data_IF_958195896951
#
_entry.id   IF_958195896951
#
_cell.length_a   1.000
_cell.length_b   1.000
_cell.length_c   1.000
_cell.angle_alpha   90.00
_cell.angle_beta   90.00
_cell.angle_gamma   90.00
#
_symmetry.space_group_name_H-M   'P 1'
#
loop_
_entity.id
_entity.type
_entity.pdbx_description
1 polymer ?
#
# COMPACT_ATOMS: atom_id res chain seq x y z
N UNK A 1 -61.74 21.34 -48.78
CA UNK A 1 -60.67 22.18 -48.81
C UNK A 1 -60.26 23.14 -47.96
N UNK A 2 -59.79 23.28 -46.76
CA UNK A 2 -59.44 24.14 -45.83
C UNK A 2 -58.42 23.97 -45.62
N UNK A 3 -57.11 24.87 -46.09
CA UNK A 3 -55.79 25.40 -45.52
C UNK A 3 -55.46 25.62 -44.04
N UNK A 4 -54.62 24.60 -44.06
CA UNK A 4 -53.72 24.79 -42.38
C UNK A 4 -53.05 26.07 -42.48
N UNK A 5 -52.86 26.63 -41.07
CA UNK A 5 -51.39 27.78 -41.22
C UNK A 5 -49.92 27.31 -40.92
N UNK A 6 -49.15 28.13 -40.92
CA UNK A 6 -47.65 27.46 -40.68
C UNK A 6 -47.38 28.29 -39.54
N UNK A 7 -45.80 27.38 -39.25
CA UNK A 7 -45.03 28.15 -38.41
C UNK A 7 -44.79 27.96 -37.03
N UNK A 8 -44.09 27.63 -36.23
CA UNK A 8 -43.23 27.50 -35.39
C UNK A 8 -41.90 26.89 -35.50
N UNK A 9 -40.88 27.43 -35.78
CA UNK A 9 -39.33 26.48 -35.57
C UNK A 9 -38.82 27.78 -34.43
N UNK A 10 -38.65 26.70 -33.54
CA UNK A 10 -37.53 27.15 -32.15
C UNK A 10 -36.30 26.38 -31.82
N UNK A 11 -35.77 26.64 -31.63
CA UNK A 11 -34.22 25.38 -31.69
C UNK A 11 -34.36 26.00 -30.33
N UNK A 12 -33.15 24.74 -29.85
CA UNK A 12 -32.13 24.92 -28.89
C UNK A 12 -31.49 23.60 -28.84
N UNK A 13 -29.92 23.94 -29.45
CA UNK A 13 -28.94 23.39 -29.20
C UNK A 13 -28.69 23.38 -28.23
N UNK A 14 -28.17 21.71 -27.25
CA UNK A 14 -27.86 21.89 -26.12
C UNK A 14 -26.44 21.40 -26.47
N UNK A 15 -25.77 22.16 -26.21
CA UNK A 15 -24.45 22.48 -26.34
C UNK A 15 -23.82 21.88 -25.03
N UNK A 16 -23.29 20.61 -25.23
CA UNK A 16 -22.62 19.96 -24.72
C UNK A 16 -21.16 20.37 -24.06
N UNK A 17 -20.94 21.05 -22.99
CA UNK A 17 -19.90 21.44 -22.76
C UNK A 17 -18.87 20.31 -21.93
N UNK A 18 -18.68 19.48 -22.94
CA UNK A 18 -17.59 17.98 -22.09
C UNK A 18 -16.69 18.89 -21.40
N UNK A 19 -16.79 19.05 -20.49
CA UNK A 19 -15.97 19.27 -18.73
C UNK A 19 -14.60 18.10 -19.33
N UNK A 20 -13.50 18.30 -19.55
CA UNK A 20 -11.92 17.81 -20.11
C UNK A 20 -12.12 17.41 -18.40
N UNK A 21 -11.30 16.38 -18.18
CA UNK A 21 -11.07 16.21 -16.69
C UNK A 21 -9.57 16.11 -17.38
N UNK A 22 -9.24 16.67 -16.60
CA UNK A 22 -7.81 17.01 -16.82
C UNK A 22 -6.96 16.67 -15.71
N UNK A 23 -7.17 15.08 -15.47
CA UNK A 23 -7.31 14.20 -14.74
C UNK A 23 -4.99 14.54 -14.27
N UNK A 24 -4.81 14.89 -13.44
CA UNK A 24 -3.77 14.82 -13.47
C UNK A 24 -2.84 13.56 -13.54
N UNK A 25 -1.49 13.86 -14.17
CA UNK A 25 -0.76 13.18 -14.28
C UNK A 25 -0.72 11.96 -13.54
N UNK A 26 -1.46 10.76 -14.10
CA UNK A 26 -1.08 9.58 -12.79
C UNK A 26 0.59 9.31 -12.61
N UNK A 27 1.39 9.39 -11.08
CA UNK A 27 2.20 9.30 -10.49
C UNK A 27 3.03 7.95 -10.93
N UNK A 28 3.58 7.77 -11.31
CA UNK A 28 4.06 6.15 -11.81
C UNK A 28 4.96 5.86 -10.60
N UNK A 29 5.09 4.59 -9.98
CA UNK A 29 5.60 4.21 -9.45
C UNK A 29 7.21 4.59 -10.30
N UNK A 30 7.98 4.38 -9.12
CA UNK A 30 9.49 4.61 -9.74
C UNK A 30 10.16 2.91 -9.40
N UNK A 31 10.43 2.70 -10.97
CA UNK A 31 10.65 1.24 -11.14
C UNK A 31 12.00 0.46 -10.55
N UNK A 32 13.02 0.98 -9.52
CA UNK A 32 13.68 1.15 -9.11
C UNK A 32 13.64 0.25 -8.02
N UNK A 33 12.18 0.54 -7.03
CA UNK A 33 11.63 0.05 -6.34
C UNK A 33 11.03 -1.41 -6.32
N UNK A 34 10.65 -2.01 -7.20
CA UNK A 34 10.32 -3.27 -8.07
C UNK A 34 11.47 -4.45 -8.00
N UNK A 35 11.40 -5.36 -7.59
CA UNK A 35 12.31 -6.50 -7.61
C UNK A 35 12.04 -7.33 -6.13
N UNK A 36 12.70 -8.13 -6.30
CA UNK A 36 13.28 -9.14 -5.09
C UNK A 36 14.25 -8.27 -3.46
N UNK A 37 13.94 -8.30 -2.62
CA UNK A 37 14.46 -7.59 -1.61
C UNK A 37 15.13 -8.41 -0.59
N UNK A 38 16.30 -8.90 0.36
CA UNK A 38 16.82 -9.37 1.11
C UNK A 38 16.60 -8.53 2.09
N UNK A 39 16.17 -9.24 3.34
CA UNK A 39 15.85 -8.32 4.66
C UNK A 39 17.38 -8.62 5.61
N UNK A 40 18.05 -7.61 5.53
CA UNK A 40 19.19 -7.67 6.56
C UNK A 40 18.64 -7.15 8.13
N UNK A 41 18.60 -8.77 8.80
CA UNK A 41 18.35 -8.52 10.04
C UNK A 41 19.25 -7.76 11.08
N UNK A 42 20.68 -7.53 10.41
CA UNK A 42 21.66 -6.91 11.85
C UNK A 42 21.35 -5.29 11.51
N UNK A 43 21.16 -4.67 10.34
CA UNK A 43 20.50 -3.66 9.99
C UNK A 43 19.28 -2.85 10.53
N UNK A 44 18.63 -3.73 10.49
CA UNK A 44 17.47 -3.72 10.48
C UNK A 44 17.08 -3.18 12.40
N UNK A 45 16.11 -2.57 12.55
CA UNK A 45 15.80 -1.95 13.87
C UNK A 45 14.95 -3.20 14.50
N UNK A 46 14.71 -4.12 15.34
CA UNK A 46 14.12 -4.97 16.40
C UNK A 46 12.61 -4.23 15.96
N UNK A 47 11.52 -5.15 16.11
CA UNK A 47 10.21 -4.74 16.44
C UNK A 47 9.03 -4.87 17.53
N UNK A 48 9.89 -4.90 18.72
CA UNK A 48 9.19 -5.68 19.64
C UNK A 48 8.82 -4.38 20.31
N UNK A 49 8.78 -3.00 20.07
CA UNK A 49 8.21 -1.79 20.54
C UNK A 49 6.54 -2.26 19.60
N UNK A 50 7.03 -2.23 18.37
CA UNK A 50 5.59 -2.16 17.45
C UNK A 50 4.78 -4.00 17.95
N UNK A 51 5.52 -4.60 18.40
CA UNK A 51 4.64 -6.05 18.97
C UNK A 51 4.24 -5.75 20.45
N UNK A 52 5.06 -5.76 21.24
CA UNK A 52 4.34 -4.67 22.43
C UNK A 52 2.89 -3.90 22.25
N UNK A 53 3.39 -2.96 21.61
CA UNK A 53 2.02 -1.90 20.70
C UNK A 53 0.90 -3.09 21.09
N UNK A 54 0.86 -3.69 20.11
CA UNK A 54 -0.41 -4.24 19.76
C UNK A 54 -0.49 -5.44 20.25
N UNK A 55 0.06 -5.87 21.52
CA UNK A 55 -0.49 -6.92 22.28
C UNK A 55 -0.18 -8.52 21.83
N UNK A 56 1.23 -8.25 20.98
CA UNK A 56 1.56 -9.81 19.50
C UNK A 56 1.78 -10.86 20.93
N UNK A 57 1.60 -11.92 21.11
CA UNK A 57 1.70 -13.08 21.69
C UNK A 57 3.30 -13.40 20.83
N UNK A 58 3.86 -13.96 22.31
CA UNK A 58 5.24 -15.17 22.20
C UNK A 58 5.47 -15.61 20.95
N UNK A 59 4.60 -16.76 20.11
CA UNK A 59 4.57 -17.42 19.09
C UNK A 59 4.60 -16.08 17.97
N UNK A 60 3.71 -15.63 17.82
CA UNK A 60 3.39 -14.77 16.69
C UNK A 60 5.08 -13.37 16.87
N UNK A 61 5.52 -13.57 17.75
CA UNK A 61 6.54 -12.62 17.68
C UNK A 61 7.90 -13.12 17.14
N UNK A 62 7.83 -14.77 17.49
CA UNK A 62 8.72 -15.88 17.20
C UNK A 62 8.50 -15.92 15.17
N UNK A 63 7.51 -16.06 14.92
CA UNK A 63 7.24 -15.85 13.49
C UNK A 63 7.53 -14.62 12.76
N UNK A 64 7.84 -13.55 13.42
CA UNK A 64 8.24 -12.35 12.76
C UNK A 64 9.63 -12.30 12.50
N UNK A 65 10.44 -12.64 13.30
CA UNK A 65 12.09 -13.19 13.08
C UNK A 65 12.45 -14.34 12.29
N UNK A 66 11.10 -14.63 11.44
CA UNK A 66 11.61 -15.63 10.61
C UNK A 66 11.33 -15.09 9.04
N UNK A 67 10.78 -13.82 9.12
CA UNK A 67 10.86 -13.27 8.24
C UNK A 67 11.87 -12.50 7.59
N UNK A 68 12.24 -12.62 6.13
CA UNK A 68 13.30 -12.97 5.27
C UNK A 68 13.49 -11.73 4.20
N UNK A 69 12.68 -11.02 3.79
CA UNK A 69 12.37 -10.55 2.76
C UNK A 69 11.02 -9.95 2.54
N UNK A 70 11.32 -9.27 0.89
CA UNK A 70 10.05 -8.75 0.39
C UNK A 70 10.10 -8.95 -1.15
N UNK A 71 9.18 -9.10 -1.85
CA UNK A 71 9.23 -8.99 -3.34
C UNK A 71 8.26 -7.98 -3.47
N UNK A 72 8.71 -6.82 -4.34
CA UNK A 72 7.52 -5.24 -4.87
C UNK A 72 7.47 -5.99 -6.46
N UNK A 73 6.31 -5.88 -6.72
CA UNK A 73 5.94 -6.00 -8.15
C UNK A 73 4.92 -5.09 -8.18
N UNK A 74 4.70 -4.89 -9.76
CA UNK A 74 3.64 -4.16 -10.30
C UNK A 74 3.34 -5.02 -11.36
N UNK A 75 1.82 -4.57 -11.30
CA UNK A 75 1.19 -4.55 -12.90
C UNK A 75 0.22 -3.75 -13.47
N UNK A 76 -0.98 -3.66 -14.25
CA UNK A 76 -1.39 -2.62 -15.05
C UNK A 76 -2.34 -1.76 -13.52
N UNK A 77 -3.21 -2.63 -12.99
CA UNK A 77 -3.68 -1.79 -11.77
C UNK A 77 -3.35 -1.93 -10.59
N UNK A 78 -2.30 -2.76 -9.76
CA UNK A 78 -2.20 -2.86 -8.81
C UNK A 78 -0.85 -3.15 -8.08
N UNK A 79 -0.18 -2.56 -7.29
CA UNK A 79 1.24 -2.70 -6.69
C UNK A 79 0.71 -3.97 -6.03
N UNK A 80 1.93 -4.89 -5.99
CA UNK A 80 2.00 -6.09 -5.25
C UNK A 80 3.68 -6.47 -4.16
N UNK A 81 3.19 -6.39 -2.98
CA UNK A 81 3.85 -6.84 -1.85
C UNK A 81 3.75 -8.02 -1.20
N UNK A 82 4.91 -8.93 -1.65
CA UNK A 82 4.77 -10.51 -1.28
C UNK A 82 5.95 -10.37 -0.16
N UNK A 83 5.25 -10.78 1.09
CA UNK A 83 6.74 -10.84 2.03
C UNK A 83 6.82 -12.60 2.03
N UNK A 84 8.11 -12.66 2.44
CA UNK A 84 8.42 -14.06 2.43
C UNK A 84 9.57 -14.43 3.83
N UNK A 85 9.20 -15.48 4.11
CA UNK A 85 10.13 -15.95 5.85
C UNK A 85 10.41 -17.31 5.39
N UNK A 86 11.52 -17.57 6.22
CA UNK A 86 12.61 -19.00 6.82
C UNK A 86 11.20 -20.30 5.99
N UNK A 87 10.22 -20.02 6.43
CA UNK A 87 9.18 -20.99 6.44
C UNK A 87 8.36 -21.19 5.05
N UNK A 88 8.74 -21.58 3.86
CA UNK A 88 8.26 -21.85 3.00
C UNK A 88 6.49 -21.37 2.88
N UNK A 89 5.57 -21.89 3.77
CA UNK A 89 4.58 -22.50 3.90
C UNK A 89 4.11 -20.48 4.38
N UNK A 90 4.71 -19.72 4.89
CA UNK A 90 4.13 -18.39 5.57
C UNK A 90 4.83 -16.92 4.41
N UNK A 91 3.50 -17.06 3.41
CA UNK A 91 3.82 -16.22 2.19
C UNK A 91 2.48 -15.31 2.63
N UNK A 92 2.62 -13.36 2.97
CA UNK A 92 1.68 -12.79 2.89
C UNK A 92 1.68 -12.03 1.64
N UNK A 93 0.70 -12.18 0.84
CA UNK A 93 0.37 -11.33 -0.41
C UNK A 93 -0.01 -10.09 0.01
N UNK A 94 0.17 -8.84 -0.52
CA UNK A 94 -0.15 -7.90 -0.21
C UNK A 94 -0.88 -7.14 -1.62
N UNK A 95 -2.00 -6.59 -2.02
CA UNK A 95 -2.50 -5.75 -2.91
C UNK A 95 -2.97 -5.16 -2.52
N UNK A 96 -2.35 -3.56 -3.59
CA UNK A 96 -2.43 -1.88 -3.24
C UNK A 96 -2.90 -1.69 -4.62
N UNK A 97 -4.48 -1.33 -5.21
CA UNK A 97 -4.60 -0.32 -6.35
C UNK A 97 -4.21 0.73 -6.57
N UNK A 98 -3.36 1.02 -7.66
CA UNK A 98 -2.33 2.05 -7.89
C UNK A 98 -3.54 3.46 -8.29
N UNK A 99 -5.06 3.31 -8.52
CA UNK A 99 -5.61 4.85 -7.77
C UNK A 99 -6.00 5.22 -6.84
N UNK A 100 -5.51 4.28 -5.67
CA UNK A 100 -5.85 4.67 -4.68
C UNK A 100 -6.83 4.21 -3.70
N UNK A 101 -7.18 3.33 -4.40
CA UNK A 101 -8.34 2.74 -3.57
C UNK A 101 -8.24 1.77 -1.98
N UNK A 102 -8.89 1.39 -1.33
CA UNK A 102 -8.48 1.00 -0.40
C UNK A 102 -8.74 -0.86 -0.46
N UNK A 103 -7.81 -1.28 -0.19
CA UNK A 103 -7.76 -2.54 -0.36
C UNK A 103 -7.51 -3.86 0.67
N UNK A 104 -8.90 -4.87 0.91
CA UNK A 104 -8.39 -5.62 1.83
C UNK A 104 -7.40 -6.65 2.06
N UNK A 105 -6.09 -6.34 3.21
CA UNK A 105 -5.39 -7.59 2.89
C UNK A 105 -5.39 -8.47 4.28
N UNK A 106 -4.67 -9.68 4.43
CA UNK A 106 -4.54 -10.17 5.20
C UNK A 106 -3.63 -9.38 6.79
N UNK A 107 -4.32 -10.01 7.85
CA UNK A 107 -3.31 -9.14 8.84
C UNK A 107 -2.05 -10.02 9.16
N UNK A 108 -1.02 -8.91 9.22
CA UNK A 108 0.54 -9.08 8.89
C UNK A 108 1.16 -9.83 10.53
N UNK A 109 0.10 -9.73 11.52
CA UNK A 109 0.00 -10.22 12.82
C UNK A 109 -0.44 -11.78 13.06
N UNK A 110 -0.77 -12.43 11.82
CA UNK A 110 -1.40 -13.43 11.96
C UNK A 110 -2.54 -13.90 12.71
N UNK A 111 -3.26 -13.08 13.28
CA UNK A 111 -4.33 -12.76 13.95
C UNK A 111 -5.36 -13.34 12.21
N UNK A 112 -6.47 -13.72 13.08
CA UNK A 112 -8.14 -13.54 12.19
C UNK A 112 -8.19 -12.43 11.78
N UNK A 113 -8.48 -12.37 10.44
CA UNK A 113 -9.36 -10.56 9.71
C UNK A 113 -8.14 -9.77 8.95
N UNK A 114 -8.90 -8.81 8.55
CA UNK A 114 -7.90 -8.25 7.64
C UNK A 114 -7.80 -6.69 8.09
N UNK A 115 -6.63 -6.42 7.42
CA UNK A 115 -6.55 -4.86 7.56
C UNK A 115 -7.15 -4.26 5.90
N UNK A 116 -7.58 -2.95 5.82
CA UNK A 116 -7.57 -2.36 4.68
C UNK A 116 -5.99 -1.44 4.31
N UNK A 117 -5.66 -1.57 3.57
CA UNK A 117 -4.43 -0.83 2.96
C UNK A 117 -4.80 -0.11 1.62
N UNK A 118 -3.92 1.12 1.54
CA UNK A 118 -4.06 2.31 0.52
C UNK A 118 -2.55 2.93 0.15
N UNK A 119 -2.69 2.38 -1.34
CA UNK A 119 -1.38 3.03 -1.84
C UNK A 119 -1.02 4.75 -1.99
N UNK A 120 -0.28 5.35 -1.47
CA UNK A 120 -0.29 6.72 -1.99
C UNK A 120 1.15 6.63 -2.79
N UNK A 121 1.48 7.57 -3.43
CA UNK A 121 2.90 7.64 -4.03
C UNK A 121 3.57 9.21 -3.71
N UNK A 122 4.47 9.29 -3.16
CA UNK A 122 5.24 10.62 -3.46
C UNK A 122 5.75 11.23 -4.22
N UNK A 123 6.07 12.23 -4.56
CA UNK A 123 6.38 13.20 -5.94
C UNK A 123 7.59 12.61 -6.48
N UNK A 124 8.42 11.66 -6.29
CA UNK A 124 9.04 10.66 -6.80
C UNK A 124 9.12 9.58 -6.97
N UNK A 125 7.79 9.34 -6.76
CA UNK A 125 7.34 7.76 -7.21
C UNK A 125 7.37 6.68 -6.14
N UNK A 126 7.75 7.53 -4.98
CA UNK A 126 7.87 5.85 -3.71
C UNK A 126 6.63 5.77 -3.00
N UNK A 127 6.92 4.37 -2.83
CA UNK A 127 5.52 3.72 -2.51
C UNK A 127 5.65 4.31 -0.90
N UNK A 128 3.91 5.18 -0.68
CA UNK A 128 3.45 4.94 1.10
C UNK A 128 2.46 4.18 1.38
N UNK A 129 2.39 3.17 1.99
CA UNK A 129 1.25 2.13 2.17
C UNK A 129 0.17 2.82 3.85
N UNK A 130 -0.56 3.36 3.49
CA UNK A 130 -1.41 3.39 5.04
C UNK A 130 -2.67 2.33 4.69
N UNK A 131 -2.32 1.86 6.59
CA UNK A 131 -2.66 0.54 6.98
C UNK A 131 -3.83 1.31 7.69
N UNK A 132 -4.87 0.35 8.05
CA UNK A 132 -6.09 0.08 9.09
C UNK A 132 -6.85 -0.85 9.34
N UNK A 133 -6.50 -0.79 10.66
CA UNK A 133 -7.30 -2.58 10.53
C UNK A 133 -7.93 -2.44 12.26
N UNK A 134 -9.42 -2.98 12.36
CA UNK A 134 -10.55 -2.71 13.12
C UNK A 134 -9.95 -3.54 14.57
N UNK A 135 -10.89 -3.51 15.86
CA UNK A 135 -11.11 -4.15 16.84
C UNK A 135 -10.61 -5.55 17.07
N UNK A 136 -9.96 -6.85 17.61
CA UNK A 136 -10.12 -5.88 19.46
C UNK A 136 -8.94 -5.31 19.41
N UNK A 137 -8.09 -5.07 18.11
CA UNK A 137 -6.81 -4.51 18.39
C UNK A 137 -6.71 -2.90 17.47
N UNK A 138 -7.69 -2.16 17.55
CA UNK A 138 -7.78 -1.14 16.62
C UNK A 138 -6.34 -0.53 16.17
N UNK A 139 -5.79 -0.12 15.25
CA UNK A 139 -4.53 0.85 15.21
C UNK A 139 -4.47 1.09 13.43
N UNK A 140 -3.43 1.51 13.52
CA UNK A 140 -3.21 2.25 11.92
C UNK A 140 -1.24 1.77 11.71
N UNK A 141 -1.10 1.85 10.49
CA UNK A 141 0.26 1.64 10.50
C UNK A 141 0.49 2.42 8.68
N UNK A 142 1.83 3.00 9.16
CA UNK A 142 2.10 3.71 7.59
C UNK A 142 3.86 3.14 7.10
N UNK A 143 3.96 2.36 6.20
CA UNK A 143 4.82 2.11 6.04
C UNK A 143 6.08 3.06 4.58
N UNK A 144 6.78 3.70 4.61
CA UNK A 144 7.26 4.51 3.75
C UNK A 144 8.62 3.80 2.78
N UNK A 145 8.26 3.73 1.92
CA UNK A 145 9.82 3.65 1.04
C UNK A 145 10.67 4.16 0.81
N UNK A 146 11.94 3.76 0.94
CA UNK A 146 13.26 5.16 0.64
C UNK A 146 14.42 4.07 0.02
N UNK A 147 14.81 4.27 -1.48
CA UNK A 147 16.04 3.97 -1.79
C UNK A 147 17.24 4.28 -1.41
N UNK A 148 18.30 4.10 -0.23
CA UNK A 148 19.27 4.06 -0.23
C UNK A 148 20.49 3.67 -1.36
N UNK A 149 20.55 4.36 -2.61
CA UNK A 149 21.12 4.00 -3.91
C UNK A 149 20.36 2.73 -4.12
N UNK A 150 21.23 2.06 -5.08
CA UNK A 150 20.51 1.37 -6.47
C UNK A 150 20.33 -0.13 -5.61
N UNK A 151 20.90 -0.24 -4.76
CA UNK A 151 20.90 -2.26 -4.57
C UNK A 151 20.11 -2.15 -2.74
N UNK A 152 19.69 -0.97 -2.43
CA UNK A 152 19.19 -0.99 -0.28
C UNK A 152 17.89 0.05 -0.58
N UNK A 153 17.08 -0.92 0.48
CA UNK A 153 15.81 -0.42 0.42
C UNK A 153 15.27 -0.24 1.84
N UNK A 154 15.03 0.74 2.21
CA UNK A 154 14.65 1.34 3.64
C UNK A 154 13.60 1.01 3.54
N UNK A 155 12.30 0.17 4.53
CA UNK A 155 10.94 0.87 4.80
C UNK A 155 10.64 0.91 5.92
N UNK A 156 10.61 2.40 6.43
CA UNK A 156 10.11 3.11 7.78
C UNK A 156 8.95 2.57 8.08
N UNK A 157 8.30 1.92 9.29
CA UNK A 157 7.00 1.94 9.54
C UNK A 157 6.98 2.56 10.64
N UNK A 158 5.71 3.25 10.88
CA UNK A 158 5.08 3.88 11.73
C UNK A 158 3.89 2.74 12.26
N UNK A 159 3.14 2.28 13.37
CA UNK A 159 2.31 1.93 13.82
C UNK A 159 1.75 2.60 15.10
N UNK A 160 0.59 2.92 14.89
CA UNK A 160 -0.77 3.86 15.79
C UNK A 160 -1.36 2.89 16.31
N UNK A 161 -1.65 2.51 17.89
CA UNK A 161 -2.99 2.18 18.18
C UNK A 161 -2.50 2.54 20.13
N UNK A 162 -4.00 2.66 20.23
CA UNK A 162 -3.51 2.40 21.68
C UNK A 162 -3.55 4.18 22.28
N UNK A 163 -3.25 4.86 21.26
CA UNK A 163 -3.06 6.90 21.52
C UNK A 163 -1.49 6.75 21.66
N UNK A 164 -0.85 5.78 20.99
CA UNK A 164 0.62 5.70 21.05
C UNK A 164 1.46 5.47 19.87
N UNK A 165 2.60 5.89 19.01
CA UNK A 165 2.87 5.82 18.28
C UNK A 165 4.76 5.30 18.67
N UNK A 166 5.14 3.75 17.49
CA UNK A 166 6.10 3.98 17.58
C UNK A 166 6.75 3.55 16.02
N UNK A 167 7.88 3.58 15.72
CA UNK A 167 8.36 3.16 14.69
C UNK A 167 9.56 2.45 14.79
N UNK A 168 10.31 1.69 13.36
CA UNK A 168 11.25 0.99 12.99
C UNK A 168 11.79 0.86 11.41
N UNK A 169 12.72 0.91 11.52
CA UNK A 169 13.00 0.64 10.12
C UNK A 169 13.55 -0.63 9.44
N UNK A 170 12.96 -1.48 8.27
CA UNK A 170 13.72 -2.75 7.71
C UNK A 170 14.47 -2.35 6.72
N UNK A 171 15.46 -2.93 6.78
CA UNK A 171 16.77 -2.73 6.11
C UNK A 171 16.60 -3.96 4.80
N UNK A 172 16.73 -3.69 3.28
CA UNK A 172 16.72 -4.53 2.68
C UNK A 172 18.07 -4.22 1.48
N UNK A 173 18.44 -5.56 1.08
CA UNK A 173 19.27 -5.46 -0.25
C UNK A 173 18.65 -6.18 -0.90
N UNK A 174 19.04 -5.79 -2.44
CA UNK A 174 17.95 -6.14 -3.90
C UNK A 174 18.93 -7.78 -3.70
N UNK A 175 18.28 -8.64 -4.08
CA UNK A 175 18.61 -9.86 -4.44
C UNK A 175 19.04 -9.89 -5.83
N UNK A 176 20.42 -10.89 -5.52
CA UNK A 176 20.88 -10.78 -7.59
C UNK A 176 19.88 -11.81 -8.09
#
# INVERSE_FOLDING_TARGET
MVLGPQNVVIGQAGSGNGRGETGSPKQAIDPRVIGTWQKDMKRSTPMDAAADLIALSGLVREGIKLVRGCEVAVDESSLRMAVYSALPLFKINEYYPLDGAEAPNMRRDLRLGKFLGRLELTTEGMPRLHLRWDAPYAGEGLDEFHLVGPHELHIVSMVTANGQTVSYTSVFTRKA
#
